data_IF_179121942229
#
_entry.id   IF_179121942229
#
_cell.length_a   1.000
_cell.length_b   1.000
_cell.length_c   1.000
_cell.angle_alpha   90.00
_cell.angle_beta   90.00
_cell.angle_gamma   90.00
#
_symmetry.space_group_name_H-M   'P 1'
#
loop_
_entity.id
_entity.type
_entity.pdbx_description
1 polymer ?
#
# COMPACT_ATOMS: atom_id res chain seq x y z
N UNK A 1 -0.08 -0.72 -20.52
CA UNK A 1 -0.10 0.20 -19.12
C UNK A 1 -0.41 -0.82 -18.12
N UNK A 2 0.33 -1.15 -17.37
CA UNK A 2 0.21 -2.04 -15.60
C UNK A 2 -0.78 -1.22 -14.73
N UNK A 3 -1.57 -2.12 -13.97
CA UNK A 3 -2.44 -1.53 -13.05
C UNK A 3 -2.04 -2.33 -11.85
N UNK A 4 -1.34 -2.04 -11.26
CA UNK A 4 -1.24 -2.52 -9.84
C UNK A 4 -2.52 -2.12 -8.44
N UNK A 5 -3.02 -3.18 -8.24
CA UNK A 5 -3.93 -3.06 -7.10
C UNK A 5 -3.54 -3.37 -5.98
N UNK A 6 -3.33 -2.77 -4.69
CA UNK A 6 -2.50 -2.86 -3.43
C UNK A 6 -3.71 -2.82 -2.12
N UNK A 7 -3.44 -3.79 -1.28
CA UNK A 7 -4.23 -3.39 -0.17
C UNK A 7 -3.84 -2.12 0.42
N UNK A 8 -4.65 -1.56 1.86
CA UNK A 8 -3.66 -0.48 2.36
C UNK A 8 -4.44 -1.41 4.15
N UNK A 9 -3.93 -1.33 4.34
CA UNK A 9 -4.23 -2.24 6.21
C UNK A 9 -4.76 -0.91 7.00
N UNK A 10 -5.90 -0.87 7.32
CA UNK A 10 -6.26 0.19 8.21
C UNK A 10 -6.01 -0.48 9.66
N UNK A 11 -5.61 -0.09 10.55
CA UNK A 11 -4.93 -0.48 12.06
C UNK A 11 -5.63 0.91 13.03
N UNK A 12 -5.73 0.39 14.23
CA UNK A 12 -6.07 1.36 15.29
C UNK A 12 -5.00 2.58 15.92
N UNK A 13 -3.81 1.35 15.72
CA UNK A 13 -2.39 1.66 16.69
C UNK A 13 -1.33 2.10 15.14
N UNK A 14 -1.07 3.99 15.47
CA UNK A 14 -0.25 4.40 14.49
C UNK A 14 1.01 3.09 13.62
N UNK A 15 1.67 3.24 15.02
CA UNK A 15 2.95 2.16 14.72
C UNK A 15 2.82 0.67 13.83
N UNK A 16 1.50 0.59 14.22
CA UNK A 16 0.94 -0.97 13.53
C UNK A 16 0.83 -0.62 12.28
N UNK A 17 0.76 0.71 12.20
CA UNK A 17 0.45 1.16 9.82
C UNK A 17 1.48 0.77 9.23
N UNK A 18 2.65 1.43 10.55
CA UNK A 18 3.87 1.23 9.97
C UNK A 18 4.39 -0.47 9.64
N UNK A 19 4.24 -1.47 10.63
CA UNK A 19 4.34 -2.56 10.69
C UNK A 19 3.80 -3.54 9.64
N UNK A 20 2.74 -3.08 9.50
CA UNK A 20 1.88 -3.83 8.29
C UNK A 20 1.67 -3.43 6.66
N UNK A 21 2.29 -2.26 6.61
CA UNK A 21 2.27 -1.22 5.62
C UNK A 21 3.85 -1.52 4.55
N UNK A 22 4.81 -2.23 5.11
CA UNK A 22 5.87 -2.22 5.10
C UNK A 22 6.15 -2.29 3.25
N UNK A 23 5.67 -3.70 3.18
CA UNK A 23 5.35 -4.04 1.80
C UNK A 23 5.10 -3.30 0.67
N UNK A 24 3.63 -2.78 0.85
CA UNK A 24 2.93 -1.88 0.49
C UNK A 24 4.03 -0.27 -0.24
N UNK A 25 4.58 0.63 0.99
CA UNK A 25 5.14 1.27 1.25
C UNK A 25 6.47 1.14 -0.07
N UNK A 26 7.26 -0.14 0.12
CA UNK A 26 8.01 -0.25 -0.68
C UNK A 26 7.67 -0.07 -2.32
N UNK A 27 6.84 -1.19 -2.55
CA UNK A 27 6.16 -0.65 -4.31
C UNK A 27 5.72 0.61 -4.71
N UNK A 28 5.21 0.85 -3.38
CA UNK A 28 5.22 3.20 -3.79
C UNK A 28 5.89 3.46 -4.12
N UNK A 29 6.97 3.30 -2.95
CA UNK A 29 8.49 4.19 -3.33
C UNK A 29 9.22 4.13 -4.67
N UNK A 30 8.81 2.66 -5.22
CA UNK A 30 9.47 2.04 -6.24
C UNK A 30 8.65 2.59 -7.58
N UNK A 31 7.66 2.79 -7.60
CA UNK A 31 6.95 2.94 -8.38
C UNK A 31 6.55 3.90 -8.85
N UNK A 32 6.32 4.93 -7.86
CA UNK A 32 5.66 5.97 -7.77
C UNK A 32 6.04 7.03 -9.58
N UNK A 33 7.79 6.88 -9.62
CA UNK A 33 8.45 7.47 -10.64
C UNK A 33 8.18 6.42 -11.78
N UNK A 34 7.79 5.37 -12.21
CA UNK A 34 7.16 4.68 -13.46
C UNK A 34 6.47 5.50 -14.25
N UNK A 35 6.34 5.42 -15.06
CA UNK A 35 5.52 5.86 -16.62
C UNK A 35 4.66 4.87 -16.74
N UNK A 36 3.38 4.46 -17.19
CA UNK A 36 2.17 4.04 -17.79
C UNK A 36 2.22 2.49 -16.84
N UNK A 37 2.27 3.14 -15.04
CA UNK A 37 2.34 2.18 -14.37
C UNK A 37 0.84 3.20 -13.52
N UNK A 38 -0.12 2.70 -13.52
CA UNK A 38 -1.64 3.00 -12.43
C UNK A 38 -1.43 1.92 -11.28
N UNK A 39 -1.87 2.88 -10.08
CA UNK A 39 -1.90 2.13 -8.50
C UNK A 39 -3.08 2.49 -8.53
N UNK A 40 -3.54 1.61 -7.64
CA UNK A 40 -5.02 1.60 -6.68
C UNK A 40 -4.29 0.71 -5.23
N UNK A 41 -4.83 1.79 -4.10
CA UNK A 41 -4.61 1.33 -2.76
C UNK A 41 -6.29 0.80 -2.62
N UNK A 42 -6.53 -0.18 -2.08
CA UNK A 42 -7.87 -0.50 -1.44
C UNK A 42 -7.91 -0.60 0.34
N UNK A 43 -8.36 0.26 1.07
CA UNK A 43 -8.69 0.00 2.28
C UNK A 43 -8.77 -1.15 2.96
N UNK A 44 -8.13 -2.16 3.69
CA UNK A 44 -8.32 -3.77 4.43
C UNK A 44 -8.17 -3.18 5.33
N UNK A 45 -9.15 -3.54 6.78
CA UNK A 45 -9.92 -3.61 7.94
C UNK A 45 -9.08 -4.84 8.42
N UNK A 46 -8.17 -4.77 9.56
CA UNK A 46 -7.34 -6.14 9.80
C UNK A 46 -7.79 -5.31 11.16
N UNK A 47 -8.47 -6.78 11.29
CA UNK A 47 -9.02 -6.94 13.08
C UNK A 47 -7.79 -7.77 13.36
N UNK A 48 -6.82 -6.91 14.69
CA UNK A 48 -6.08 -7.82 15.55
C UNK A 48 -6.38 -8.27 16.25
#
# INVERSE_FOLDING_TARGET
MITIVLPQFVVDKWWHQLLHNQTSLFIKARLLKKRNIAMVTIPYLIEE
#
